data_IF_766792945216
#
_entry.id   IF_766792945216
#
_cell.length_a   1.000
_cell.length_b   1.000
_cell.length_c   1.000
_cell.angle_alpha   90.00
_cell.angle_beta   90.00
_cell.angle_gamma   90.00
#
_symmetry.space_group_name_H-M   'P 1'
#
loop_
_entity.id
_entity.type
_entity.pdbx_description
1 polymer ?
#
# COMPACT_ATOMS: atom_id res chain seq x y z
N UNK A 1 44.15 18.71 -26.76
CA UNK A 1 43.38 19.62 -25.64
C UNK A 1 43.68 19.64 -25.08
N UNK A 2 43.90 20.86 -24.37
CA UNK A 2 44.90 21.59 -22.85
C UNK A 2 44.04 20.72 -21.66
N UNK A 3 44.60 19.92 -20.63
CA UNK A 3 43.96 19.61 -19.49
C UNK A 3 43.43 20.34 -19.10
N UNK A 4 44.53 21.63 -18.48
CA UNK A 4 44.03 22.53 -17.48
C UNK A 4 42.97 23.43 -17.88
N UNK A 5 42.80 23.62 -19.05
CA UNK A 5 41.30 24.52 -19.47
C UNK A 5 39.89 23.47 -19.13
N UNK A 6 40.25 22.02 -18.88
CA UNK A 6 38.80 21.16 -18.79
C UNK A 6 38.12 21.63 -17.07
N UNK A 7 36.69 21.60 -17.08
CA UNK A 7 36.10 22.18 -16.08
C UNK A 7 36.40 20.64 -14.80
N UNK A 8 36.83 19.77 -15.51
CA UNK A 8 37.44 18.52 -14.80
C UNK A 8 38.61 18.24 -14.54
N UNK A 9 39.80 19.59 -14.55
CA UNK A 9 40.89 19.49 -13.73
C UNK A 9 40.99 19.43 -12.52
N UNK A 10 40.36 20.30 -12.26
CA UNK A 10 40.55 19.67 -10.39
C UNK A 10 40.27 18.37 -9.54
N UNK A 11 39.41 16.95 -10.49
CA UNK A 11 39.45 15.97 -10.27
C UNK A 11 40.63 15.07 -10.67
N UNK A 12 41.60 15.54 -11.10
CA UNK A 12 42.91 15.63 -11.29
C UNK A 12 43.84 15.53 -10.52
N UNK A 13 44.02 16.62 -9.66
CA UNK A 13 44.57 17.35 -8.67
C UNK A 13 44.12 16.89 -7.18
N UNK A 14 43.01 16.30 -6.88
CA UNK A 14 42.15 15.44 -5.78
C UNK A 14 42.57 13.98 -5.76
N UNK A 15 43.38 14.03 -6.96
CA UNK A 15 43.87 12.11 -7.08
C UNK A 15 42.27 10.87 -7.22
N UNK A 16 41.47 12.02 -7.33
CA UNK A 16 40.28 10.84 -7.84
C UNK A 16 40.44 10.58 -9.23
N UNK A 17 40.93 10.62 -9.84
CA UNK A 17 40.97 10.33 -11.57
C UNK A 17 42.69 10.60 -11.97
N UNK A 18 42.98 9.67 -13.01
CA UNK A 18 43.75 10.29 -13.71
C UNK A 18 44.14 10.78 -14.75
N UNK A 19 45.08 11.73 -14.95
CA UNK A 19 44.89 12.53 -16.58
C UNK A 19 44.28 11.64 -17.39
N UNK A 20 45.26 10.43 -17.83
CA UNK A 20 44.60 9.68 -18.80
C UNK A 20 43.65 9.49 -19.07
N UNK A 21 43.17 8.84 -17.70
CA UNK A 21 41.29 8.35 -17.63
C UNK A 21 40.33 9.59 -17.94
N UNK A 22 40.66 10.85 -17.56
CA UNK A 22 39.80 12.01 -17.88
C UNK A 22 40.05 12.09 -19.35
N UNK A 23 41.21 12.07 -20.26
CA UNK A 23 41.18 12.10 -21.47
C UNK A 23 39.91 10.89 -22.12
N UNK A 24 40.17 9.53 -21.41
CA UNK A 24 39.64 8.84 -22.32
C UNK A 24 37.77 8.75 -21.92
N UNK A 25 37.57 9.83 -20.71
CA UNK A 25 35.87 10.20 -20.35
C UNK A 25 35.46 11.07 -21.69
N UNK A 26 36.70 12.10 -22.08
CA UNK A 26 36.07 13.04 -22.64
C UNK A 26 35.93 12.48 -23.73
N UNK A 27 36.72 11.55 -24.77
CA UNK A 27 36.79 11.29 -26.21
C UNK A 27 35.86 10.06 -25.88
N UNK A 28 35.05 9.65 -24.97
CA UNK A 28 34.19 8.45 -25.11
C UNK A 28 33.21 9.35 -24.96
N UNK A 29 32.97 10.33 -24.19
CA UNK A 29 31.88 11.25 -24.10
C UNK A 29 31.51 12.07 -25.90
N UNK A 30 32.21 12.63 -26.51
CA UNK A 30 32.59 12.82 -27.85
C UNK A 30 32.32 12.12 -28.89
N UNK A 31 32.34 10.55 -28.27
CA UNK A 31 31.82 9.31 -29.31
C UNK A 31 30.88 8.85 -29.43
N UNK A 32 29.78 9.04 -27.99
CA UNK A 32 28.89 8.45 -27.65
C UNK A 32 27.74 9.83 -27.87
N UNK A 33 28.52 10.90 -28.08
CA UNK A 33 26.95 12.36 -27.79
C UNK A 33 26.58 11.74 -26.58
N UNK A 34 27.33 12.22 -25.29
CA UNK A 34 26.80 11.30 -23.97
C UNK A 34 27.22 12.87 -23.11
N UNK A 35 27.04 13.15 -22.02
CA UNK A 35 27.17 14.63 -21.44
C UNK A 35 28.99 14.03 -20.86
N UNK A 36 29.83 14.44 -20.30
CA UNK A 36 31.20 13.93 -19.76
C UNK A 36 31.04 13.68 -18.19
N UNK A 37 29.91 14.79 -17.68
CA UNK A 37 29.14 14.19 -16.51
C UNK A 37 28.66 12.82 -16.15
N UNK A 38 27.92 12.62 -17.19
CA UNK A 38 27.14 11.12 -17.22
C UNK A 38 28.02 10.03 -16.83
N UNK A 39 29.10 10.00 -17.86
CA UNK A 39 30.22 8.62 -17.91
C UNK A 39 31.06 8.70 -16.19
N UNK A 40 31.42 10.15 -15.80
CA UNK A 40 32.05 10.70 -14.73
C UNK A 40 31.35 9.71 -13.41
N UNK A 41 30.01 10.26 -13.40
CA UNK A 41 29.53 9.71 -12.43
C UNK A 41 29.31 8.17 -12.43
N UNK A 42 28.73 7.57 -13.92
CA UNK A 42 28.19 6.06 -13.73
C UNK A 42 29.45 5.07 -14.10
N UNK A 43 30.67 5.42 -15.13
CA UNK A 43 31.52 4.55 -15.18
C UNK A 43 32.61 4.75 -14.24
N UNK A 44 32.83 5.98 -14.02
CA UNK A 44 34.26 5.99 -13.30
C UNK A 44 33.72 6.19 -11.73
N UNK A 45 32.28 6.04 -11.24
CA UNK A 45 32.22 6.03 -9.65
C UNK A 45 32.23 7.24 -8.95
N UNK A 46 32.60 8.05 -9.60
CA UNK A 46 32.97 9.49 -9.02
C UNK A 46 31.62 10.14 -8.65
N UNK A 47 31.98 10.20 -7.16
CA UNK A 47 30.56 11.20 -6.53
C UNK A 47 30.68 12.02 -6.80
N UNK A 48 28.86 12.77 -6.89
CA UNK A 48 28.53 13.56 -7.39
C UNK A 48 28.79 15.13 -6.42
N UNK A 49 29.08 14.96 -4.87
CA UNK A 49 29.26 15.97 -4.33
C UNK A 49 31.15 15.97 -4.75
N UNK A 50 31.98 15.32 -5.28
CA UNK A 50 33.53 15.36 -5.35
C UNK A 50 33.53 16.17 -6.73
N UNK A 51 32.13 15.94 -7.84
CA UNK A 51 32.31 16.40 -9.35
C UNK A 51 32.02 17.95 -8.52
N UNK A 52 30.65 18.02 -8.38
CA UNK A 52 30.06 19.53 -7.76
C UNK A 52 31.35 20.60 -7.09
N UNK A 53 32.27 19.74 -6.32
CA UNK A 53 33.04 20.70 -5.40
C UNK A 53 34.34 20.74 -6.44
N UNK A 54 34.61 20.24 -7.55
CA UNK A 54 35.27 20.47 -8.57
C UNK A 54 35.14 21.43 -9.67
N UNK A 55 33.99 21.19 -9.83
CA UNK A 55 33.21 22.46 -11.18
C UNK A 55 33.33 23.67 -9.86
N UNK A 56 32.65 24.02 -8.45
CA UNK A 56 33.08 24.87 -8.07
C UNK A 56 33.69 25.35 -7.76
N UNK A 57 35.37 24.46 -7.65
CA UNK A 57 36.54 25.24 -7.69
C UNK A 57 36.93 26.00 -9.08
N UNK A 58 36.92 25.42 -10.11
CA UNK A 58 36.71 25.83 -11.30
C UNK A 58 36.04 26.88 -11.71
N UNK A 59 34.74 26.90 -11.49
CA UNK A 59 34.20 28.07 -11.80
C UNK A 59 34.47 29.62 -11.14
N UNK A 60 34.83 29.06 -9.91
CA UNK A 60 35.15 30.01 -8.56
C UNK A 60 33.62 30.54 -8.02
N UNK A 61 32.98 29.53 -7.99
CA UNK A 61 31.10 29.63 -7.68
C UNK A 61 30.73 28.85 -6.53
N UNK A 62 29.97 29.05 -6.58
CA UNK A 62 29.21 27.96 -5.06
C UNK A 62 28.55 26.69 -5.99
N UNK A 63 28.35 25.70 -5.36
CA UNK A 63 27.22 24.68 -5.84
C UNK A 63 25.82 24.43 -5.87
N UNK A 64 25.64 23.67 -6.68
CA UNK A 64 24.35 23.73 -6.22
C UNK A 64 23.20 22.36 -6.71
N UNK A 65 23.06 21.38 -5.58
CA UNK A 65 22.30 20.70 -6.25
C UNK A 65 20.70 20.50 -5.91
N UNK A 66 20.10 19.68 -6.95
CA UNK A 66 18.51 19.59 -7.19
C UNK A 66 18.38 19.05 -5.46
N UNK A 67 16.66 20.07 -5.30
CA UNK A 67 16.55 19.92 -3.95
C UNK A 67 14.85 20.05 -4.09
N UNK A 68 14.47 18.74 -3.97
CA UNK A 68 12.93 18.62 -4.05
C UNK A 68 12.10 19.63 -2.87
N UNK A 69 12.98 19.80 -1.79
CA UNK A 69 12.17 20.78 -0.78
C UNK A 69 12.27 22.26 -0.65
N UNK A 70 13.36 22.59 -1.68
CA UNK A 70 13.02 24.38 -1.43
C UNK A 70 12.29 24.31 -2.73
N UNK A 71 10.91 24.95 -2.12
CA UNK A 71 9.98 25.77 -2.95
C UNK A 71 10.71 27.09 -3.80
N UNK A 72 10.88 26.64 -5.62
CA UNK A 72 10.77 28.14 -6.15
C UNK A 72 9.18 28.97 -6.37
N UNK A 73 9.89 30.38 -6.37
CA UNK A 73 8.37 31.15 -6.15
C UNK A 73 8.03 31.24 -7.36
N UNK A 74 6.98 30.87 -8.06
CA UNK A 74 6.19 30.72 -8.99
C UNK A 74 6.93 31.70 -9.85
N UNK A 75 6.38 33.04 -9.40
CA UNK A 75 7.31 34.17 -9.96
C UNK A 75 8.14 34.25 -10.95
N UNK A 76 9.21 33.75 -10.36
CA UNK A 76 10.59 32.99 -11.14
C UNK A 76 10.68 32.05 -12.37
N UNK A 77 9.52 31.46 -12.46
CA UNK A 77 9.65 30.63 -13.68
C UNK A 77 8.41 30.67 -14.64
N UNK A 78 7.40 31.00 -13.93
CA UNK A 78 5.96 31.67 -14.41
C UNK A 78 6.21 32.39 -15.92
N UNK A 79 5.83 31.88 -17.15
CA UNK A 79 6.25 31.92 -18.88
C UNK A 79 7.58 31.59 -19.06
N UNK A 80 8.50 31.42 -18.11
CA UNK A 80 9.54 30.54 -19.64
C UNK A 80 9.10 29.88 -19.97
N UNK A 81 9.67 29.40 -21.00
CA UNK A 81 9.96 28.30 -21.84
C UNK A 81 10.76 27.46 -21.95
N UNK A 82 9.90 25.77 -21.85
CA UNK A 82 11.28 24.78 -21.37
C UNK A 82 11.85 24.36 -22.53
N UNK A 83 11.82 25.12 -23.95
CA UNK A 83 12.66 24.63 -24.93
C UNK A 83 14.18 25.70 -25.08
N UNK A 84 13.69 27.23 -24.40
CA UNK A 84 14.64 27.98 -24.27
C UNK A 84 15.66 27.87 -23.16
N UNK A 85 15.26 27.33 -21.46
CA UNK A 85 16.05 26.70 -20.94
C UNK A 85 17.08 25.18 -20.94
N UNK A 86 16.15 24.51 -21.87
CA UNK A 86 16.68 23.08 -22.54
C UNK A 86 18.03 23.71 -23.05
N UNK A 87 18.03 24.72 -23.71
CA UNK A 87 19.44 25.12 -24.99
C UNK A 87 19.81 25.81 -23.73
N UNK A 88 19.39 26.39 -22.95
CA UNK A 88 20.49 27.47 -22.03
C UNK A 88 21.19 27.14 -20.88
N UNK A 89 20.81 25.71 -20.69
CA UNK A 89 21.22 24.56 -19.18
C UNK A 89 21.04 25.31 -17.76
N UNK A 90 20.24 26.35 -18.05
CA UNK A 90 20.17 26.99 -16.39
C UNK A 90 18.86 27.27 -16.12
N UNK A 91 18.55 27.42 -14.64
CA UNK A 91 17.41 27.50 -13.88
C UNK A 91 17.35 28.58 -12.80
N UNK A 92 16.14 29.31 -12.80
CA UNK A 92 16.00 30.26 -11.49
C UNK A 92 15.24 29.44 -10.22
N UNK A 93 16.26 29.50 -9.11
CA UNK A 93 16.07 28.61 -7.76
C UNK A 93 15.30 29.76 -6.79
N UNK A 94 15.61 30.83 -6.82
CA UNK A 94 15.27 31.48 -5.49
C UNK A 94 15.21 33.20 -5.36
N UNK A 95 14.87 33.63 -4.81
CA UNK A 95 15.47 35.00 -4.68
C UNK A 95 15.04 35.66 -3.33
N UNK A 96 16.53 36.42 -3.01
CA UNK A 96 17.01 36.74 -2.04
C UNK A 96 17.00 37.80 -1.55
N UNK A 97 16.14 39.18 -1.35
CA UNK A 97 16.16 40.51 -1.66
C UNK A 97 15.74 40.46 -3.23
N UNK A 98 16.87 41.68 -3.33
CA UNK A 98 16.88 41.92 -4.38
C UNK A 98 17.59 41.21 -5.55
N UNK A 99 18.75 39.96 -5.07
CA UNK A 99 19.16 39.02 -5.70
C UNK A 99 18.80 37.60 -6.33
N UNK A 100 18.61 37.69 -7.07
CA UNK A 100 18.09 36.06 -8.04
C UNK A 100 19.39 35.39 -7.69
N UNK A 101 18.65 33.82 -7.44
CA UNK A 101 19.70 32.86 -7.41
C UNK A 101 19.58 32.07 -9.16
N UNK A 102 20.42 31.32 -9.52
CA UNK A 102 20.25 30.85 -10.74
C UNK A 102 21.22 29.93 -10.97
N UNK A 103 20.85 28.00 -10.72
CA UNK A 103 21.40 26.89 -11.11
C UNK A 103 22.08 27.37 -13.22
N UNK A 104 23.14 26.96 -13.26
CA UNK A 104 23.63 27.11 -14.55
C UNK A 104 24.63 26.14 -14.70
N UNK A 105 24.77 24.63 -15.79
CA UNK A 105 25.81 24.24 -16.23
C UNK A 105 27.03 24.69 -16.29
N UNK A 106 26.87 25.75 -17.01
CA UNK A 106 28.28 27.19 -17.08
C UNK A 106 28.03 28.10 -16.75
N UNK A 107 28.27 28.67 -15.46
CA UNK A 107 28.12 29.73 -14.84
C UNK A 107 29.00 30.99 -15.53
N UNK A 108 30.01 30.83 -16.52
CA UNK A 108 30.47 31.87 -17.36
C UNK A 108 30.34 32.20 -18.52
N UNK A 109 29.20 31.38 -19.35
CA UNK A 109 28.48 31.68 -20.26
C UNK A 109 28.12 33.11 -20.72
N UNK A 110 28.49 34.05 -21.29
CA UNK A 110 27.88 35.31 -21.70
C UNK A 110 26.54 35.05 -22.29
N UNK A 111 26.51 34.00 -23.43
CA UNK A 111 25.10 34.23 -23.86
C UNK A 111 24.10 33.85 -22.88
N UNK A 112 24.51 32.76 -21.88
CA UNK A 112 23.40 32.40 -21.11
C UNK A 112 22.97 33.25 -19.94
N UNK A 113 24.27 34.23 -19.49
CA UNK A 113 23.97 35.96 -18.65
C UNK A 113 23.23 36.09 -19.51
N UNK A 114 22.83 36.75 -20.86
CA UNK A 114 22.25 37.25 -21.16
C UNK A 114 21.02 37.48 -21.37
N UNK A 115 20.52 35.80 -21.67
CA UNK A 115 19.23 35.06 -22.10
C UNK A 115 18.45 35.40 -20.81
N UNK A 116 19.11 34.93 -19.42
CA UNK A 116 18.58 35.17 -18.22
C UNK A 116 18.67 36.62 -17.86
N UNK A 117 19.05 37.62 -17.85
CA UNK A 117 18.66 39.09 -18.09
C UNK A 117 18.03 39.43 -18.86
N UNK A 118 17.49 38.71 -19.89
CA UNK A 118 16.36 39.01 -20.91
C UNK A 118 15.08 38.63 -20.41
N UNK A 119 14.88 37.60 -19.73
CA UNK A 119 13.74 36.47 -19.08
C UNK A 119 13.72 36.88 -17.34
N UNK A 120 14.40 37.36 -16.85
CA UNK A 120 14.11 37.55 -15.34
C UNK A 120 14.41 39.15 -15.24
N UNK A 121 13.97 39.51 -14.85
CA UNK A 121 14.21 41.07 -14.67
C UNK A 121 14.72 41.08 -12.82
N UNK A 122 15.60 41.19 -12.59
CA UNK A 122 16.38 41.60 -11.26
C UNK A 122 17.39 42.68 -11.22
N UNK A 123 17.61 42.95 -9.88
CA UNK A 123 18.64 43.85 -9.04
C UNK A 123 20.24 43.79 -9.58
N UNK A 124 20.37 42.01 -9.02
CA UNK A 124 21.20 41.32 -9.04
C UNK A 124 21.18 39.84 -9.36
N UNK A 125 22.26 38.81 -9.59
CA UNK A 125 22.29 37.49 -10.20
C UNK A 125 23.19 37.05 -9.56
N UNK A 126 23.35 35.88 -8.97
CA UNK A 126 24.19 35.72 -8.34
C UNK A 126 24.27 33.74 -9.01
N UNK A 127 24.92 33.73 -9.62
CA UNK A 127 24.94 32.23 -10.33
C UNK A 127 25.47 31.11 -9.79
N UNK A 128 25.26 29.90 -9.39
CA UNK A 128 25.40 28.50 -9.11
C UNK A 128 25.90 27.13 -9.71
N UNK A 129 26.96 27.04 -9.59
CA UNK A 129 26.98 25.44 -10.76
C UNK A 129 25.90 24.44 -10.29
N UNK A 130 25.40 23.94 -11.43
CA UNK A 130 24.54 22.55 -11.05
C UNK A 130 24.79 21.49 -12.28
N UNK A 131 24.79 20.61 -12.07
CA UNK A 131 24.88 19.22 -12.93
C UNK A 131 23.55 19.74 -13.52
N UNK A 132 24.23 19.19 -15.48
CA UNK A 132 23.29 18.90 -16.29
C UNK A 132 22.40 18.30 -15.66
N UNK A 133 22.58 17.44 -15.02
CA UNK A 133 21.22 16.08 -15.06
C UNK A 133 20.20 16.87 -13.37
N UNK A 134 20.99 17.79 -12.88
CA UNK A 134 19.79 18.91 -12.27
C UNK A 134 19.12 19.82 -12.23
N UNK A 135 19.95 20.38 -13.28
CA UNK A 135 18.65 21.51 -14.11
C UNK A 135 17.85 20.37 -14.89
N UNK A 136 17.65 19.51 -15.74
CA UNK A 136 16.54 18.65 -16.10
C UNK A 136 15.97 18.75 -15.32
N UNK A 137 16.13 17.62 -13.85
CA UNK A 137 15.16 17.88 -13.08
C UNK A 137 14.49 19.04 -12.39
N UNK A 138 14.95 19.59 -12.52
CA UNK A 138 14.42 21.17 -12.04
C UNK A 138 13.18 21.69 -13.15
N UNK A 139 13.37 21.96 -14.77
CA UNK A 139 12.73 21.82 -15.22
C UNK A 139 11.62 20.54 -15.68
N UNK A 140 12.02 19.67 -14.93
CA UNK A 140 10.70 18.38 -14.88
C UNK A 140 9.17 19.05 -14.00
N UNK A 141 10.08 19.32 -12.89
CA UNK A 141 9.57 19.44 -11.72
C UNK A 141 8.89 20.65 -11.73
N UNK A 142 9.37 21.75 -12.27
CA UNK A 142 8.41 23.05 -12.31
C UNK A 142 7.66 23.84 -13.72
N UNK A 143 8.46 23.67 -14.78
CA UNK A 143 7.84 23.81 -15.79
C UNK A 143 7.04 22.54 -16.41
N UNK A 144 6.69 21.40 -16.44
CA UNK A 144 5.93 20.25 -17.07
C UNK A 144 4.32 19.83 -16.00
N UNK A 145 4.89 20.12 -14.42
CA UNK A 145 3.61 19.93 -13.36
C UNK A 145 2.31 20.88 -13.58
N UNK A 146 1.45 20.58 -13.92
CA UNK A 146 0.37 21.78 -13.07
C UNK A 146 0.17 21.52 -11.83
N UNK A 147 0.13 23.11 -11.18
CA UNK A 147 0.36 23.06 -9.48
C UNK A 147 -0.34 21.91 -8.55
N UNK A 148 -0.90 20.82 -8.72
CA UNK A 148 -1.64 20.01 -8.33
C UNK A 148 -0.81 18.46 -8.50
N UNK A 149 0.40 18.56 -9.20
CA UNK A 149 1.62 17.55 -8.97
C UNK A 149 2.63 17.91 -8.55
N UNK A 150 2.80 19.09 -7.81
CA UNK A 150 4.42 19.55 -7.03
C UNK A 150 3.98 18.31 -5.93
N UNK A 151 5.41 18.00 -5.74
CA UNK A 151 5.67 16.27 -5.01
C UNK A 151 5.38 17.21 -3.57
N UNK A 152 5.13 18.08 -3.13
CA UNK A 152 4.18 18.59 -1.64
C UNK A 152 2.85 17.73 -1.83
N UNK A 153 2.19 17.71 -2.83
CA UNK A 153 0.68 17.04 -3.14
C UNK A 153 1.02 15.51 -2.94
N UNK A 154 1.85 14.91 -3.63
CA UNK A 154 2.78 13.88 -3.92
C UNK A 154 2.56 13.46 -2.17
N UNK A 155 3.20 13.81 -1.63
CA UNK A 155 3.81 13.37 -0.04
C UNK A 155 2.45 13.43 0.89
N UNK A 156 1.34 13.96 0.86
CA UNK A 156 0.04 14.64 1.40
C UNK A 156 -0.60 13.18 0.79
N UNK A 157 -0.60 13.20 -0.22
CA UNK A 157 -1.53 11.95 -0.99
C UNK A 157 -1.06 10.44 -0.39
N UNK A 158 0.57 10.20 -0.53
CA UNK A 158 1.04 9.21 0.29
C UNK A 158 0.73 9.24 1.54
N UNK A 159 1.08 10.46 2.38
CA UNK A 159 0.51 10.09 3.66
C UNK A 159 -1.18 9.79 4.36
N UNK A 160 -2.04 10.42 3.23
CA UNK A 160 -3.56 9.83 3.44
C UNK A 160 -4.12 9.42 2.94
N UNK A 161 -3.48 7.89 2.15
CA UNK A 161 -3.08 7.15 1.73
C UNK A 161 -2.91 5.87 2.74
N UNK A 162 -1.88 6.59 3.82
CA UNK A 162 -1.46 5.26 4.35
C UNK A 162 -2.61 5.34 5.60
N UNK A 163 -2.79 6.49 6.28
CA UNK A 163 -3.74 6.99 6.91
C UNK A 163 -5.00 6.55 6.97
N UNK A 164 -5.65 6.34 5.49
CA UNK A 164 -6.86 5.64 4.91
C UNK A 164 -6.83 3.64 5.33
N UNK A 165 -5.27 3.28 4.83
CA UNK A 165 -5.36 2.09 5.04
C UNK A 165 -4.88 2.01 6.39
N UNK A 166 -4.49 2.15 7.14
CA UNK A 166 -4.60 2.15 8.71
C UNK A 166 -5.59 2.50 9.41
N UNK A 167 -6.44 2.89 9.07
CA UNK A 167 -7.87 2.72 9.18
C UNK A 167 -8.77 1.72 8.83
N UNK A 168 -8.45 1.57 7.45
CA UNK A 168 -9.23 -0.07 7.32
C UNK A 168 -8.33 -1.37 7.61
N UNK A 169 -7.57 -1.11 8.07
CA UNK A 169 -6.90 -2.42 8.90
C UNK A 169 -7.25 -2.31 10.59
N UNK A 170 -8.13 -1.11 11.03
CA UNK A 170 -8.31 -0.96 12.29
C UNK A 170 -10.28 -1.44 11.84
N UNK A 171 -10.40 -0.81 11.34
CA UNK A 171 -12.04 -1.58 11.29
C UNK A 171 -11.79 -3.10 10.55
N UNK A 172 -11.09 -3.49 10.05
CA UNK A 172 -10.58 -4.92 9.76
C UNK A 172 -10.35 -5.88 10.76
N UNK A 173 -9.88 -5.52 11.82
CA UNK A 173 -9.40 -5.96 13.18
C UNK A 173 -10.39 -5.91 14.03
N UNK A 174 -11.60 -5.14 14.28
CA UNK A 174 -12.49 -4.95 14.88
C UNK A 174 -14.02 -6.07 13.86
N UNK A 175 -13.94 -6.09 12.49
CA UNK A 175 -14.98 -7.39 12.41
C UNK A 175 -13.60 -9.09 12.35
N UNK A 176 -12.70 -8.30 12.73
CA UNK A 176 -12.41 -9.97 13.38
C UNK A 176 -12.61 -10.48 15.00
N UNK A 177 -13.04 -9.14 15.67
CA UNK A 177 -12.97 -9.90 17.05
C UNK A 177 -14.59 -9.60 17.10
N UNK A 178 -15.30 -9.60 16.46
CA UNK A 178 -16.53 -9.61 15.87
C UNK A 178 -17.20 -10.85 15.68
N UNK A 179 -16.27 -11.65 14.91
CA UNK A 179 -16.44 -12.92 14.36
C UNK A 179 -15.72 -14.22 15.49
N UNK A 180 -14.71 -12.84 16.46
CA UNK A 180 -14.39 -14.15 17.34
C UNK A 180 -15.49 -13.98 18.42
N UNK A 181 -16.07 -13.16 18.82
CA UNK A 181 -17.19 -13.09 19.91
C UNK A 181 -18.45 -13.70 19.46
N UNK A 182 -19.01 -13.85 17.93
CA UNK A 182 -19.79 -14.77 17.32
C UNK A 182 -19.80 -16.36 18.07
N UNK A 183 -18.45 -16.67 17.68
CA UNK A 183 -17.70 -18.24 17.50
C UNK A 183 -18.11 -18.38 19.20
N UNK A 184 -17.88 -17.18 20.09
CA UNK A 184 -17.65 -17.54 21.62
C UNK A 184 -19.52 -17.82 22.27
N UNK A 185 -20.58 -16.97 21.38
CA UNK A 185 -21.80 -17.02 21.46
C UNK A 185 -22.39 -18.40 20.99
N UNK A 186 -21.80 -18.93 19.42
CA UNK A 186 -22.01 -19.83 19.31
C UNK A 186 -21.65 -21.41 19.96
N UNK A 187 -20.67 -20.98 20.71
CA UNK A 187 -20.30 -21.77 21.81
C UNK A 187 -21.31 -22.62 22.47
N UNK A 188 -21.49 -21.27 23.21
CA UNK A 188 -22.60 -21.28 24.17
C UNK A 188 -24.01 -21.73 24.13
N UNK A 189 -24.34 -21.17 23.23
CA UNK A 189 -25.86 -21.85 22.09
C UNK A 189 -25.70 -23.07 21.94
N UNK A 190 -24.79 -23.45 21.37
CA UNK A 190 -24.19 -25.39 20.97
C UNK A 190 -24.71 -25.57 22.28
N UNK A 191 -23.82 -25.43 23.49
CA UNK A 191 -23.50 -26.30 24.77
C UNK A 191 -25.12 -26.38 25.43
N UNK A 192 -25.70 -25.30 25.46
CA UNK A 192 -27.49 -24.98 25.61
C UNK A 192 -28.49 -26.18 24.90
N UNK A 193 -28.04 -26.43 23.81
CA UNK A 193 -28.87 -26.48 22.73
C UNK A 193 -28.68 -28.58 22.81
N UNK A 194 -27.20 -29.07 23.37
CA UNK A 194 -26.82 -30.57 23.83
C UNK A 194 -27.10 -30.56 25.31
N UNK A 195 -27.77 -29.45 26.11
CA UNK A 195 -28.02 -30.05 27.31
C UNK A 195 -29.73 -30.14 27.40
N UNK A 196 -30.24 -29.14 26.50
CA UNK A 196 -31.43 -28.89 26.13
C UNK A 196 -31.65 -31.36 25.49
N UNK A 197 -31.01 -31.32 24.51
CA UNK A 197 -31.05 -32.07 23.92
C UNK A 197 -30.80 -33.85 25.03
N UNK A 198 -29.76 -33.62 25.73
CA UNK A 198 -29.09 -34.56 26.86
C UNK A 198 -30.59 -34.84 27.98
N UNK A 199 -31.40 -33.55 28.39
CA UNK A 199 -32.11 -34.01 29.14
C UNK A 199 -33.72 -34.50 29.11
N UNK A 200 -34.00 -34.36 27.60
CA UNK A 200 -34.69 -34.96 26.81
C UNK A 200 -34.39 -36.46 26.53
N UNK A 201 -33.42 -36.57 26.54
CA UNK A 201 -32.59 -38.09 26.41
C UNK A 201 -32.67 -38.46 28.05
N UNK A 202 -32.71 -38.30 28.38
CA UNK A 202 -32.59 -38.18 30.14
C UNK A 202 -34.42 -39.19 30.17
N UNK A 203 -35.09 -38.31 29.65
CA UNK A 203 -36.71 -38.65 30.22
C UNK A 203 -37.00 -39.50 29.35
N UNK A 204 -36.08 -40.58 28.13
CA UNK A 204 -36.54 -41.33 27.52
C UNK A 204 -35.68 -42.93 27.63
N UNK A 205 -35.14 -42.90 28.26
CA UNK A 205 -33.68 -44.30 29.16
C UNK A 205 -34.53 -44.67 30.31
N UNK A 206 -34.86 -45.63 30.40
CA UNK A 206 -35.54 -46.65 31.67
C UNK A 206 -34.36 -46.77 32.72
N UNK A 207 -33.72 -46.87 33.44
CA UNK A 207 -32.82 -46.64 35.07
C UNK A 207 -31.85 -45.66 34.66
N UNK A 208 -31.73 -44.52 34.96
CA UNK A 208 -30.64 -43.65 35.26
C UNK A 208 -30.82 -42.72 36.63
N UNK A 209 -29.56 -42.56 37.38
CA UNK A 209 -29.99 -41.65 38.37
C UNK A 209 -29.90 -40.43 38.19
N UNK A 210 -29.21 -39.86 36.80
CA UNK A 210 -29.35 -38.57 36.49
C UNK A 210 -30.89 -38.13 36.04
N UNK A 211 -31.95 -39.03 36.13
CA UNK A 211 -33.20 -38.71 35.27
C UNK A 211 -33.84 -37.98 36.40
N UNK A 212 -33.19 -37.68 37.58
CA UNK A 212 -33.83 -36.87 38.93
C UNK A 212 -33.41 -35.51 38.39
N UNK A 213 -32.29 -35.38 37.79
CA UNK A 213 -31.72 -34.06 37.63
C UNK A 213 -31.91 -33.04 36.25
N UNK A 214 -33.00 -33.95 35.67
CA UNK A 214 -33.13 -34.08 34.16
C UNK A 214 -33.87 -32.12 33.85
N UNK A 215 -34.89 -31.92 35.41
CA UNK A 215 -35.51 -30.60 34.83
C UNK A 215 -33.92 -29.33 35.14
N UNK A 216 -33.17 -29.60 35.91
CA UNK A 216 -32.04 -28.63 35.86
C UNK A 216 -31.32 -28.27 34.93
N UNK A 217 -30.97 -29.84 34.50
CA UNK A 217 -30.45 -29.83 33.14
C UNK A 217 -30.72 -28.98 32.25
N UNK A 218 -32.45 -29.48 31.89
CA UNK A 218 -32.95 -28.33 30.92
C UNK A 218 -33.06 -27.03 31.03
N UNK A 219 -33.53 -26.62 32.54
CA UNK A 219 -33.37 -24.96 32.71
C UNK A 219 -32.04 -24.39 32.46
N UNK A 220 -30.73 -24.89 32.69
CA UNK A 220 -29.50 -24.65 32.19
C UNK A 220 -29.14 -24.43 31.07
N UNK A 221 -29.49 -25.52 30.30
CA UNK A 221 -29.68 -25.68 28.82
C UNK A 221 -30.05 -24.40 28.18
N UNK A 222 -31.75 -24.28 28.69
CA UNK A 222 -32.10 -23.10 27.65
C UNK A 222 -31.81 -22.09 28.18
N UNK A 223 -31.51 -21.51 29.31
CA UNK A 223 -30.84 -20.57 29.78
C UNK A 223 -29.32 -20.38 28.96
N UNK A 224 -28.48 -21.05 29.12
CA UNK A 224 -27.56 -20.95 27.88
C UNK A 224 -27.44 -20.93 26.58
N UNK A 225 -28.66 -21.50 26.06
CA UNK A 225 -29.05 -21.01 24.59
C UNK A 225 -29.86 -19.90 24.43
N UNK A 226 -30.14 -19.57 25.63
CA UNK A 226 -30.71 -18.29 25.40
C UNK A 226 -30.13 -16.91 25.14
N UNK A 227 -28.91 -17.03 26.41
CA UNK A 227 -27.80 -16.17 26.36
C UNK A 227 -26.99 -16.27 25.14
N UNK A 228 -26.75 -17.04 24.53
CA UNK A 228 -26.10 -17.69 23.40
C UNK A 228 -26.56 -16.88 22.27
N UNK A 229 -28.03 -17.50 22.19
CA UNK A 229 -28.35 -16.61 21.16
C UNK A 229 -28.72 -14.63 21.15
N UNK A 230 -29.14 -14.71 22.27
CA UNK A 230 -29.01 -12.83 22.16
C UNK A 230 -27.69 -12.20 22.03
N UNK A 231 -26.88 -13.15 22.33
CA UNK A 231 -25.70 -12.16 22.29
C UNK A 231 -24.92 -12.64 20.64
N UNK A 232 -25.37 -13.56 20.01
CA UNK A 232 -25.22 -13.96 18.62
C UNK A 232 -26.28 -13.35 17.80
N UNK A 233 -27.29 -12.88 17.71
CA UNK A 233 -27.94 -11.77 17.25
C UNK A 233 -27.71 -10.58 17.55
N UNK A 234 -27.23 -9.96 18.38
CA UNK A 234 -26.70 -8.88 18.79
C UNK A 234 -25.62 -8.42 17.85
N UNK A 235 -24.72 -9.60 17.60
CA UNK A 235 -23.31 -9.12 17.40
C UNK A 235 -23.66 -9.28 15.24
N UNK A 236 -24.43 -10.17 15.08
CA UNK A 236 -25.07 -10.37 14.08
C UNK A 236 -25.87 -8.98 13.27
N UNK A 237 -26.55 -8.07 14.19
CA UNK A 237 -27.08 -7.22 14.05
C UNK A 237 -26.35 -5.68 14.17
N UNK A 238 -25.26 -5.63 14.74
CA UNK A 238 -24.40 -4.73 15.20
C UNK A 238 -23.42 -4.46 13.73
N UNK A 239 -23.32 -5.75 13.33
CA UNK A 239 -21.56 -6.08 12.14
C UNK A 239 -21.90 -6.57 10.91
N UNK A 240 -22.74 -6.41 10.32
CA UNK A 240 -22.87 -7.44 9.37
C UNK A 240 -24.03 -6.20 8.41
N UNK A 241 -24.23 -5.00 8.21
CA UNK A 241 -24.25 -4.42 6.76
C UNK A 241 -23.56 -5.08 5.88
N UNK A 242 -23.69 -5.29 4.80
CA UNK A 242 -22.84 -5.51 3.20
C UNK A 242 -21.83 -4.59 3.11
N UNK A 243 -21.22 -3.31 3.27
CA UNK A 243 -20.17 -2.55 2.84
C UNK A 243 -18.75 -3.19 3.25
N UNK A 244 -18.46 -4.29 4.15
CA UNK A 244 -17.53 -4.74 3.92
C UNK A 244 -16.64 -5.73 2.59
N UNK A 245 -17.77 -6.41 2.18
CA UNK A 245 -17.38 -6.98 0.59
C UNK A 245 -17.06 -5.48 -0.38
N UNK A 246 -18.01 -4.42 -0.95
CA UNK A 246 -18.04 -3.69 -1.40
C UNK A 246 -16.97 -2.95 -1.30
N UNK A 247 -16.53 -2.30 0.46
CA UNK A 247 -15.72 -1.60 0.62
C UNK A 247 -14.00 -2.77 0.76
N UNK A 248 -14.38 -3.94 0.81
CA UNK A 248 -12.82 -4.62 0.11
C UNK A 248 -12.49 -4.21 -0.81
N UNK A 249 -13.89 -4.28 -1.38
CA UNK A 249 -13.22 -4.28 -3.23
C UNK A 249 -12.83 -2.99 -3.63
N UNK A 250 -13.88 -2.09 -3.13
CA UNK A 250 -13.42 -0.44 -3.20
C UNK A 250 -11.89 -0.40 -2.51
N UNK A 251 -11.78 -0.59 -1.53
CA UNK A 251 -10.35 -0.17 -0.72
C UNK A 251 -9.29 -0.99 -1.62
N UNK A 252 -9.79 -2.23 -2.27
CA UNK A 252 -8.82 -2.84 -3.85
C UNK A 252 -8.49 -2.07 -4.87
N UNK A 253 -9.48 -1.51 -5.50
CA UNK A 253 -9.45 -0.62 -6.66
C UNK A 253 -8.53 0.27 -6.23
N UNK A 254 -9.16 1.26 -5.43
CA UNK A 254 -8.50 2.04 -4.76
C UNK A 254 -6.77 2.00 -4.76
N UNK A 255 -6.57 0.90 -3.79
CA UNK A 255 -5.01 0.67 -4.08
C UNK A 255 -4.39 0.40 -5.43
N UNK A 256 -5.53 -0.11 -6.13
CA UNK A 256 -5.04 -0.30 -7.53
C UNK A 256 -4.44 0.65 -8.42
N UNK A 257 -6.03 1.63 -8.30
CA UNK A 257 -5.48 2.87 -9.13
C UNK A 257 -4.44 3.48 -8.34
N UNK A 258 -4.06 3.62 -7.16
CA UNK A 258 -2.99 4.34 -6.52
C UNK A 258 -1.38 3.51 -6.78
N UNK A 259 -1.64 2.22 -7.21
CA UNK A 259 -0.54 1.52 -7.64
C UNK A 259 0.02 2.03 -9.32
N UNK A 260 -0.77 1.70 -10.26
CA UNK A 260 -0.94 1.68 -11.53
C UNK A 260 -0.53 3.16 -11.72
N UNK A 261 -1.20 4.26 -11.22
CA UNK A 261 -1.03 6.01 -11.25
C UNK A 261 0.71 6.35 -11.02
N UNK A 262 1.51 5.26 -9.81
CA UNK A 262 2.86 5.29 -9.60
C UNK A 262 4.11 4.41 -10.18
N UNK A 263 3.59 3.91 -11.21
CA UNK A 263 4.07 2.93 -11.48
C UNK A 263 5.77 3.01 -12.15
N UNK A 264 6.68 2.52 -12.08
CA UNK A 264 8.22 2.37 -12.49
C UNK A 264 7.72 1.78 -13.88
N UNK A 265 8.74 1.95 -14.39
CA UNK A 265 9.31 1.47 -15.66
C UNK A 265 8.68 0.24 -16.11
N UNK A 266 9.09 -1.01 -15.44
CA UNK A 266 8.54 -1.81 -15.48
C UNK A 266 6.73 -2.59 -15.41
N UNK A 267 6.29 -3.26 -16.44
CA UNK A 267 4.61 -2.94 -16.51
C UNK A 267 4.10 -4.18 -15.58
N UNK A 268 3.16 -3.78 -15.14
CA UNK A 268 2.48 -4.47 -14.06
C UNK A 268 2.10 -6.04 -14.38
N UNK A 269 2.19 -6.58 -13.35
CA UNK A 269 2.29 -8.05 -13.76
C UNK A 269 0.23 -8.52 -14.60
N UNK A 270 0.48 -9.64 -15.22
CA UNK A 270 -1.17 -9.53 -15.68
C UNK A 270 -1.83 -10.19 -14.83
N UNK A 271 -3.16 -9.33 -14.36
CA UNK A 271 -3.82 -9.26 -13.60
C UNK A 271 -4.54 -11.15 -14.13
N UNK A 272 -4.97 -12.18 -13.21
CA UNK A 272 -5.19 -13.25 -13.13
C UNK A 272 -6.73 -13.36 -13.87
N UNK A 273 -7.12 -12.45 -13.51
CA UNK A 273 -9.12 -12.52 -13.68
C UNK A 273 -9.28 -10.78 -13.70
N UNK A 274 -10.63 -10.23 -13.99
CA UNK A 274 -11.23 -9.25 -14.30
C UNK A 274 -11.41 -8.65 -12.92
N UNK A 275 -11.46 -9.33 -11.79
CA UNK A 275 -11.90 -8.54 -10.50
C UNK A 275 -10.58 -7.90 -10.16
N UNK A 276 -11.27 -6.56 -9.54
CA UNK A 276 -10.34 -5.68 -8.32
C UNK A 276 -9.36 -5.82 -7.97
N UNK A 277 -9.62 -7.21 -7.17
CA UNK A 277 -8.25 -7.95 -6.16
C UNK A 277 -7.31 -8.22 -7.35
N UNK A 278 -7.80 -9.19 -7.79
CA UNK A 278 -6.75 -9.64 -9.00
C UNK A 278 -5.72 -8.34 -9.32
N UNK A 279 -6.63 -7.66 -9.98
CA UNK A 279 -6.07 -5.81 -10.55
C UNK A 279 -4.84 -5.58 -9.40
N UNK A 280 -5.61 -5.69 -8.52
CA UNK A 280 -4.50 -5.71 -7.23
C UNK A 280 -3.45 -6.07 -6.79
N UNK A 281 -3.42 -7.67 -7.07
CA UNK A 281 -2.24 -8.30 -6.58
C UNK A 281 -0.70 -7.94 -7.79
N UNK A 282 -1.89 -8.03 -9.07
CA UNK A 282 -1.38 -7.83 -10.72
C UNK A 282 -0.39 -6.32 -10.13
N UNK A 283 -0.98 -5.39 -9.69
CA UNK A 283 -0.56 -3.88 -9.46
C UNK A 283 0.61 -3.90 -8.13
N UNK A 284 0.79 -5.06 -7.48
CA UNK A 284 1.99 -5.22 -6.40
C UNK A 284 3.05 -5.91 -6.72
N UNK A 285 3.87 -5.63 -7.05
CA UNK A 285 5.34 -5.65 -7.60
C UNK A 285 5.37 -7.28 -6.25
N UNK A 286 5.93 -8.56 -6.82
CA UNK A 286 6.56 -9.37 -5.56
C UNK A 286 8.01 -8.73 -5.00
N UNK A 287 8.27 -7.43 -5.37
CA UNK A 287 9.94 -7.09 -5.08
C UNK A 287 10.00 -6.58 -3.70
N UNK A 288 10.79 -6.10 -3.66
CA UNK A 288 11.38 -4.95 -2.19
C UNK A 288 12.40 -4.49 -3.07
N UNK A 289 12.10 -3.27 -3.97
CA UNK A 289 12.87 -2.56 -4.83
C UNK A 289 14.00 -2.53 -4.33
N UNK A 290 15.35 -2.81 -4.28
CA UNK A 290 16.25 -2.07 -3.92
C UNK A 290 16.93 -1.37 -5.05
N UNK A 291 16.34 0.09 -5.20
CA UNK A 291 16.95 0.85 -6.34
C UNK A 291 17.90 1.66 -5.18
N UNK A 292 18.95 2.14 -5.87
CA UNK A 292 19.66 3.49 -5.63
C UNK A 292 19.31 4.72 -6.24
N UNK A 293 18.00 5.59 -5.84
CA UNK A 293 17.67 6.76 -6.13
C UNK A 293 18.58 7.94 -6.60
N UNK A 294 19.07 7.90 -7.33
CA UNK A 294 19.33 9.27 -8.61
C UNK A 294 18.79 10.24 -8.76
N UNK A 295 18.98 11.47 -8.27
CA UNK A 295 19.20 12.05 -7.22
C UNK A 295 19.00 11.77 -5.75
N UNK A 296 20.01 11.78 -4.67
CA UNK A 296 19.53 11.45 -3.30
C UNK A 296 18.66 12.30 -2.89
N UNK A 297 18.06 13.10 -3.27
CA UNK A 297 16.61 14.33 -2.83
C UNK A 297 15.30 13.35 -3.42
N UNK A 298 15.58 12.44 -3.91
CA UNK A 298 14.39 11.38 -4.08
C UNK A 298 14.17 9.73 -3.57
N UNK A 299 15.67 10.12 -2.84
CA UNK A 299 15.53 9.04 -1.98
C UNK A 299 14.14 9.27 -1.04
N UNK A 300 14.09 10.27 -0.37
CA UNK A 300 13.08 10.41 1.07
C UNK A 300 11.61 9.99 0.38
N UNK A 301 10.99 10.39 -1.20
CA UNK A 301 10.15 10.00 -1.84
C UNK A 301 9.83 8.94 -2.24
N UNK A 302 10.99 8.22 -2.57
CA UNK A 302 10.69 6.57 -3.12
C UNK A 302 11.05 5.60 -2.15
N UNK A 303 11.64 5.92 -0.76
CA UNK A 303 11.60 5.30 0.82
C UNK A 303 9.85 5.57 1.12
N UNK A 304 9.13 6.88 0.78
CA UNK A 304 7.53 6.87 1.15
C UNK A 304 7.01 6.15 0.31
N UNK A 305 7.12 6.03 -0.68
CA UNK A 305 6.63 4.43 -2.01
C UNK A 305 6.27 3.41 -1.59
N UNK A 306 8.38 2.85 -1.12
CA UNK A 306 7.80 1.54 -0.96
C UNK A 306 7.00 1.53 0.28
N UNK A 307 7.18 2.04 1.13
CA UNK A 307 6.56 1.73 2.89
C UNK A 307 4.93 2.10 2.22
N UNK A 308 4.66 2.75 1.72
CA UNK A 308 2.93 2.77 1.04
C UNK A 308 2.67 1.55 0.23
N UNK A 309 3.55 0.88 -0.21
CA UNK A 309 3.56 -0.78 -1.05
C UNK A 309 3.47 -1.79 -0.15
N UNK A 310 4.41 -1.51 1.17
CA UNK A 310 4.28 -2.32 2.24
C UNK A 310 3.08 -2.11 2.86
N UNK A 311 2.28 -1.36 3.29
CA UNK A 311 1.17 -0.57 3.76
C UNK A 311 0.04 -1.62 2.78
N UNK A 312 0.15 -1.10 1.70
CA UNK A 312 -1.30 -1.96 0.48
C UNK A 312 -0.98 -2.89 1.10
N UNK A 313 0.13 -3.93 0.43
CA UNK A 313 0.19 -5.72 1.11
C UNK A 313 -0.75 -6.07 2.15
N UNK A 314 0.39 -5.29 3.32
CA UNK A 314 -0.25 -5.46 4.74
C UNK A 314 -1.80 -5.60 4.76
N UNK A 315 -2.42 -4.14 3.94
CA UNK A 315 -4.03 -4.23 4.15
C UNK A 315 -5.09 -5.65 3.35
N UNK A 316 -4.29 -5.80 2.32
CA UNK A 316 -4.81 -6.98 1.72
C UNK A 316 -4.89 -8.00 2.23
N UNK A 317 -3.38 -8.22 2.93
CA UNK A 317 -3.12 -9.42 3.49
C UNK A 317 -4.44 -9.58 4.98
N UNK A 318 -4.55 -8.53 5.61
CA UNK A 318 -5.69 -8.03 6.46
C UNK A 318 -6.84 -8.20 5.90
N UNK A 319 -7.36 -8.28 4.97
CA UNK A 319 -8.25 -8.03 4.00
C UNK A 319 -8.77 -10.00 3.87
N UNK A 320 -7.78 -10.54 3.42
CA UNK A 320 -7.89 -12.16 3.37
C UNK A 320 -8.13 -12.80 4.59
N UNK A 321 -7.51 -12.34 5.69
CA UNK A 321 -7.40 -13.26 7.08
C UNK A 321 -8.90 -12.64 7.13
N UNK A 322 -9.31 -11.58 7.37
CA UNK A 322 -10.58 -11.31 7.88
C UNK A 322 -12.23 -12.09 6.68
N UNK A 323 -11.69 -12.22 5.50
CA UNK A 323 -12.69 -13.50 4.80
C UNK A 323 -12.65 -14.69 4.93
N UNK A 324 -10.96 -15.05 5.55
CA UNK A 324 -11.11 -16.79 6.51
C UNK A 324 -11.94 -16.78 7.87
N UNK A 325 -11.81 -15.63 8.44
CA UNK A 325 -11.99 -15.84 9.75
C UNK A 325 -14.05 -15.77 9.63
N UNK A 326 -14.28 -14.97 8.40
CA UNK A 326 -15.82 -15.73 7.77
C UNK A 326 -15.86 -16.60 7.75
N UNK A 327 -15.07 -17.45 6.28
CA UNK A 327 -15.37 -18.66 5.72
C UNK A 327 -15.16 -19.63 7.51
N UNK A 328 -14.37 -19.46 8.32
CA UNK A 328 -14.71 -20.19 9.24
C UNK A 328 -15.84 -20.05 10.32
N UNK A 329 -16.32 -19.06 10.62
CA UNK A 329 -17.41 -19.07 11.11
C UNK A 329 -18.50 -19.83 10.66
N UNK A 330 -18.61 -19.71 9.09
CA UNK A 330 -19.72 -20.44 8.27
C UNK A 330 -19.82 -21.76 8.56
N UNK A 331 -18.53 -22.56 8.03
CA UNK A 331 -18.17 -23.73 7.92
C UNK A 331 -18.45 -24.17 9.72
N UNK A 332 -18.30 -23.58 10.87
CA UNK A 332 -18.26 -23.77 12.30
C UNK A 332 -19.89 -23.94 12.24
N UNK A 333 -21.07 -23.19 11.79
CA UNK A 333 -22.16 -22.98 12.02
C UNK A 333 -22.77 -24.04 11.01
N UNK A 334 -22.65 -24.82 10.02
CA UNK A 334 -22.93 -25.39 8.90
C UNK A 334 -22.37 -26.97 9.68
N UNK A 335 -21.47 -27.38 10.14
CA UNK A 335 -20.98 -28.42 10.68
C UNK A 335 -22.37 -28.51 12.72
N UNK A 336 -22.20 -27.85 13.16
CA UNK A 336 -23.40 -27.32 14.14
C UNK A 336 -24.31 -28.05 13.62
N UNK A 337 -25.10 -27.22 12.82
CA UNK A 337 -25.97 -27.00 12.18
C UNK A 337 -26.54 -28.57 11.73
N UNK A 338 -25.90 -29.41 11.12
CA UNK A 338 -26.27 -30.57 10.35
C UNK A 338 -25.74 -31.71 11.62
N UNK A 339 -25.25 -31.57 12.73
CA UNK A 339 -25.09 -32.24 14.05
C UNK A 339 -26.54 -32.65 14.66
N UNK A 340 -26.63 -30.73 15.18
CA UNK A 340 -28.44 -30.74 15.83
C UNK A 340 -29.61 -31.60 14.77
N UNK A 341 -29.55 -31.22 13.30
CA UNK A 341 -30.33 -31.81 12.99
C UNK A 341 -30.37 -33.54 12.83
N UNK A 342 -29.28 -33.72 12.52
CA UNK A 342 -29.13 -35.81 12.74
C UNK A 342 -29.67 -35.60 13.90
N UNK A 343 -29.19 -35.18 15.07
CA UNK A 343 -29.70 -35.67 16.30
C UNK A 343 -30.75 -35.55 16.85
N UNK A 344 -31.71 -34.59 16.35
CA UNK A 344 -33.14 -34.24 16.61
C UNK A 344 -34.03 -35.41 15.99
N UNK A 345 -33.36 -35.67 14.86
CA UNK A 345 -33.59 -37.22 13.94
C UNK A 345 -33.51 -38.14 14.53
N UNK A 346 -32.71 -38.71 15.05
CA UNK A 346 -31.73 -39.78 15.68
C UNK A 346 -33.33 -40.10 17.00
N UNK A 347 -33.38 -38.80 17.74
CA UNK A 347 -34.02 -39.12 19.54
C UNK A 347 -35.46 -38.91 18.55
N UNK A 348 -36.03 -38.58 17.44
CA UNK A 348 -36.73 -38.68 17.04
C UNK A 348 -37.48 -39.98 17.19
N UNK A 349 -36.65 -40.63 16.05
CA UNK A 349 -37.08 -41.88 15.66
C UNK A 349 -36.69 -43.25 16.02
N UNK A 350 -34.84 -43.05 17.06
CA UNK A 350 -34.98 -44.02 18.33
C UNK A 350 -35.68 -44.29 19.25
N UNK A 351 -36.06 -42.89 19.56
CA UNK A 351 -36.87 -43.00 21.15
C UNK A 351 -38.24 -42.78 20.99
N UNK A 352 -39.07 -42.98 20.46
CA UNK A 352 -39.90 -42.95 20.12
C UNK A 352 -40.83 -41.56 20.34
N UNK A 353 -41.84 -40.91 20.53
CA UNK A 353 -43.01 -40.24 20.66
C UNK A 353 -43.37 -40.30 22.40
N UNK A 354 -43.18 -38.58 23.01
CA UNK A 354 -43.09 -38.54 24.34
C UNK A 354 -43.70 -37.06 23.97
N UNK A 355 -44.57 -36.73 25.49
CA UNK A 355 -45.07 -35.36 25.55
C UNK A 355 -44.31 -34.31 25.03
N UNK A 356 -42.98 -34.50 25.67
CA UNK A 356 -41.84 -33.36 25.31
C UNK A 356 -41.31 -33.62 23.66
N UNK A 357 -41.80 -34.25 23.08
CA UNK A 357 -41.02 -34.46 21.53
C UNK A 357 -41.22 -32.97 20.65
N UNK A 358 -41.62 -31.71 20.93
CA UNK A 358 -41.72 -30.81 20.71
C UNK A 358 -39.91 -30.19 20.80
N UNK A 359 -38.93 -30.95 22.07
CA UNK A 359 -37.93 -30.09 22.00
C UNK A 359 -37.09 -30.49 20.57
N UNK A 360 -37.58 -32.21 20.41
CA UNK A 360 -36.76 -32.57 19.05
C UNK A 360 -37.34 -31.65 17.85
N UNK A 361 -38.24 -31.16 17.33
CA UNK A 361 -38.26 -30.10 16.28
C UNK A 361 -37.60 -28.84 16.87
N UNK A 362 -37.57 -28.39 17.69
CA UNK A 362 -36.78 -27.16 18.17
C UNK A 362 -35.16 -27.13 17.95
N UNK A 363 -35.06 -28.86 18.45
CA UNK A 363 -33.70 -28.68 17.76
C UNK A 363 -33.00 -29.03 15.95
N UNK A 364 -34.32 -29.62 15.81
CA UNK A 364 -33.96 -29.87 14.33
C UNK A 364 -34.26 -28.48 13.82
N UNK A 365 -34.72 -27.71 14.36
CA UNK A 365 -35.45 -26.14 13.53
C UNK A 365 -33.92 -25.28 13.73
N UNK A 366 -33.21 -25.12 14.95
CA UNK A 366 -32.24 -24.47 15.17
C UNK A 366 -31.31 -24.85 14.66
N UNK A 367 -31.07 -26.24 14.14
CA UNK A 367 -30.01 -26.83 13.24
C UNK A 367 -30.11 -26.18 11.91
N UNK A 368 -31.26 -26.38 11.44
CA UNK A 368 -31.85 -25.61 10.20
C UNK A 368 -31.70 -24.46 9.97
N UNK A 369 -31.62 -23.49 11.23
CA UNK A 369 -31.74 -22.04 11.44
C UNK A 369 -29.81 -21.89 10.99
N UNK A 370 -28.92 -22.17 11.39
CA UNK A 370 -27.77 -22.71 12.19
C UNK A 370 -27.01 -23.04 10.65
N UNK A 371 -27.79 -23.99 10.00
CA UNK A 371 -27.08 -24.54 8.83
C UNK A 371 -27.31 -23.57 7.30
N UNK A 372 -28.98 -22.82 7.38
CA UNK A 372 -28.66 -21.64 6.44
C UNK A 372 -28.09 -20.24 6.34
N UNK A 373 -27.85 -20.40 8.14
CA UNK A 373 -27.13 -18.96 8.22
C UNK A 373 -25.34 -18.91 7.99
N UNK A 374 -24.81 -20.34 8.76
CA UNK A 374 -23.65 -21.09 7.99
C UNK A 374 -23.74 -20.77 6.47
N UNK A 375 -24.23 -21.36 5.50
CA UNK A 375 -24.13 -20.95 4.24
C UNK A 375 -24.09 -19.67 4.03
N UNK A 376 -25.01 -18.86 4.29
CA UNK A 376 -24.83 -17.12 4.21
C UNK A 376 -23.60 -16.81 4.79
N UNK A 377 -23.12 -16.92 5.76
CA UNK A 377 -21.96 -16.68 5.83
C UNK A 377 -20.38 -17.31 5.08
N UNK A 378 -20.34 -18.51 4.55
CA UNK A 378 -19.58 -19.26 3.94
C UNK A 378 -19.64 -18.53 2.59
N UNK A 379 -20.63 -19.12 1.35
CA UNK A 379 -20.81 -18.77 0.33
C UNK A 379 -20.16 -17.57 -0.65
N UNK A 380 -20.10 -16.06 0.42
CA UNK A 380 -19.93 -14.81 -0.51
C UNK A 380 -18.49 -15.58 -0.38
N UNK A 381 -17.54 -15.88 1.12
CA UNK A 381 -16.01 -16.38 0.95
C UNK A 381 -15.66 -16.75 -0.70
N UNK A 382 -16.30 -17.98 -0.86
CA UNK A 382 -15.98 -19.14 -1.93
C UNK A 382 -16.18 -18.56 -2.99
N UNK A 383 -17.24 -17.34 -3.48
CA UNK A 383 -17.40 -16.89 -4.57
C UNK A 383 -15.84 -15.82 -5.12
N UNK A 384 -15.15 -15.93 -3.62
CA UNK A 384 -14.18 -14.93 -3.98
C UNK A 384 -12.86 -16.04 -4.60
N UNK A 385 -12.22 -16.09 -5.88
CA UNK A 385 -10.99 -17.25 -6.02
C UNK A 385 -10.07 -15.84 -6.50
N UNK A 386 -9.14 -15.98 -4.69
CA UNK A 386 -8.03 -15.14 -4.69
C UNK A 386 -6.95 -15.51 -3.73
N UNK A 387 -5.44 -15.78 -4.25
CA UNK A 387 -4.54 -15.59 -3.17
C UNK A 387 -3.39 -14.90 -3.92
N UNK A 388 -2.37 -14.35 -3.12
CA UNK A 388 -1.20 -14.36 -2.84
C UNK A 388 -0.49 -15.50 -2.70
N UNK A 389 -0.25 -16.01 -3.59
CA UNK A 389 0.68 -17.55 -3.11
C UNK A 389 0.07 -18.47 -3.62
N UNK A 390 -1.17 -18.48 -4.20
CA UNK A 390 -1.98 -19.74 -4.94
C UNK A 390 -1.96 -19.77 -6.08
N UNK A 391 -1.00 -20.12 -6.92
CA UNK A 391 -0.52 -20.93 -7.86
C UNK A 391 -1.38 -22.72 -7.20
N UNK A 392 -2.49 -22.73 -7.52
CA UNK A 392 -2.90 -24.06 -7.46
C UNK A 392 -4.32 -24.08 -8.48
N UNK A 393 -4.17 -23.89 -9.62
CA UNK A 393 -4.65 -24.87 -10.58
C UNK A 393 -4.86 -25.78 -9.99
N UNK A 394 -6.27 -26.71 -10.29
CA UNK A 394 -6.10 -28.28 -10.59
C UNK A 394 -5.22 -29.00 -11.51
#
# INVERSE_FOLDING_TARGET
MNIEMSPYAPLVEQELLSAEQLQEVIASAARRSIDAERILLKECGITRCALLDALSRHYGCTFIQYDERLPVPTELFAGLDSQVLRTGEWFPIRQLGDTVVIAAADPHSEQMRAQVGRLIPAKSYEYRVALKEDLRWYMQDYLHAEASLLIGIERTGLAWWRNTMAHWRTKLAAHRTAHARARTSMKLLRWGLAMVALSNVLTRVTDNLLATYHLWILLVGIGLALIGLLDYLKVRSASMDLPCQRALIDITTENVRFTDRYHLPEAPVKAEDDSALAQLAAAIPNYCSILRPVPASKERTHLARERNMLAAQRTIAASHRTSYARARTGLSLIRTGVAFIGLGLAIHKILGATPYGFSDYVLIGAGALMLLDGLRWYLPVRRFKYGIGRDLKP
#
